data_IF_123198027722
#
_entry.id   IF_123198027722
#
_cell.length_a   1.000
_cell.length_b   1.000
_cell.length_c   1.000
_cell.angle_alpha   90.00
_cell.angle_beta   90.00
_cell.angle_gamma   90.00
#
_symmetry.space_group_name_H-M   'P 1'
#
loop_
_entity.id
_entity.type
_entity.pdbx_description
1 polymer ?
#
# COMPACT_ATOMS: atom_id res chain seq x y z
N UNK A 1 24.56 -0.07 6.60
CA UNK A 1 24.06 0.69 5.90
C UNK A 1 22.79 0.73 6.35
N UNK A 2 22.39 1.98 6.60
CA UNK A 2 20.72 1.45 7.04
C UNK A 2 20.06 1.51 5.82
N UNK A 3 19.11 0.88 5.79
CA UNK A 3 17.94 0.84 4.46
C UNK A 3 16.58 1.76 4.99
N UNK A 4 16.55 2.24 3.87
CA UNK A 4 15.07 2.84 4.37
C UNK A 4 13.82 2.51 3.37
N UNK A 5 12.84 2.18 4.26
CA UNK A 5 11.54 1.95 3.84
C UNK A 5 10.91 3.42 3.70
N UNK A 6 10.31 3.46 2.90
CA UNK A 6 9.10 4.59 2.26
C UNK A 6 7.63 3.99 2.61
N UNK A 7 7.00 4.18 3.51
CA UNK A 7 5.34 3.53 3.64
C UNK A 7 4.38 4.50 3.52
N UNK A 8 3.80 3.97 2.91
CA UNK A 8 2.18 5.06 2.27
C UNK A 8 1.01 4.48 3.10
N UNK A 9 0.37 5.47 3.64
CA UNK A 9 -0.84 4.54 3.88
C UNK A 9 -1.88 5.42 2.58
N UNK A 10 -2.09 4.61 1.76
CA UNK A 10 -3.10 5.34 0.34
C UNK A 10 -4.49 6.05 1.03
N UNK A 11 -4.63 7.21 -0.09
CA UNK A 11 -5.99 7.92 0.45
C UNK A 11 -5.65 9.03 1.49
N UNK A 12 -6.27 9.75 1.83
CA UNK A 12 -6.76 10.66 3.31
C UNK A 12 -7.77 10.32 3.41
N UNK A 13 -8.48 11.05 4.89
CA UNK A 13 -9.93 10.73 4.86
C UNK A 13 -10.92 11.40 4.28
N UNK A 14 -10.87 12.89 3.67
CA UNK A 14 -11.57 13.05 2.77
C UNK A 14 -11.35 12.99 1.10
N UNK A 15 -10.72 11.47 0.91
CA UNK A 15 -10.60 10.90 -0.36
C UNK A 15 -12.15 10.79 -0.95
N UNK A 16 -12.61 11.30 -1.97
CA UNK A 16 -14.08 10.75 -2.74
C UNK A 16 -14.15 9.53 -2.65
N UNK A 17 -15.16 9.17 -2.13
CA UNK A 17 -15.58 7.41 -2.62
C UNK A 17 -15.00 6.41 -2.07
N UNK A 18 -13.74 6.68 -1.20
CA UNK A 18 -12.52 5.77 -0.12
C UNK A 18 -13.05 5.82 0.97
N UNK A 19 -14.19 4.41 0.93
CA UNK A 19 -14.90 4.25 2.19
C UNK A 19 -15.68 2.95 1.98
N UNK A 20 -15.85 2.60 3.06
CA UNK A 20 -17.12 1.38 2.95
C UNK A 20 -18.30 2.23 2.89
N UNK A 21 -19.43 0.78 2.37
CA UNK A 21 -20.56 0.75 2.01
C UNK A 21 -21.29 1.56 3.36
N UNK A 22 -22.35 2.02 3.35
CA UNK A 22 -23.20 2.04 4.66
C UNK A 22 -23.56 1.20 4.70
N UNK A 23 -24.32 0.14 4.21
CA UNK A 23 -24.99 -0.72 4.04
C UNK A 23 -24.24 -2.04 4.63
N UNK A 24 -22.69 -2.10 4.84
CA UNK A 24 -21.59 -2.85 5.16
C UNK A 24 -21.33 -2.37 6.11
N UNK A 25 -21.09 -1.08 6.76
CA UNK A 25 -20.61 -0.35 7.73
C UNK A 25 -21.40 0.83 8.18
N UNK A 26 -22.06 0.93 8.98
CA UNK A 26 -23.16 2.27 8.93
C UNK A 26 -22.12 3.28 9.30
N UNK A 27 -20.94 3.03 9.95
CA UNK A 27 -20.08 4.61 9.90
C UNK A 27 -19.20 4.91 9.37
N UNK A 28 -19.38 4.05 7.44
CA UNK A 28 -18.55 4.27 6.32
C UNK A 28 -17.29 4.29 6.54
N UNK A 29 -16.26 3.33 7.35
CA UNK A 29 -15.05 3.27 7.72
C UNK A 29 -14.17 4.04 6.89
N UNK A 30 -13.06 4.83 6.69
CA UNK A 30 -12.40 5.74 5.85
C UNK A 30 -11.52 4.53 4.97
N UNK A 31 -11.07 4.23 4.12
CA UNK A 31 -10.24 3.47 3.77
C UNK A 31 -8.87 3.75 4.12
N UNK A 32 -8.52 5.16 4.34
CA UNK A 32 -7.13 5.91 5.15
C UNK A 32 -7.28 5.55 6.41
N UNK A 33 -8.28 5.62 7.38
CA UNK A 33 -8.03 4.89 8.68
C UNK A 33 -7.60 3.77 8.97
N UNK A 34 -7.99 2.53 7.81
CA UNK A 34 -7.50 0.85 8.07
C UNK A 34 -6.10 0.95 7.35
N UNK A 35 -5.94 1.60 6.20
CA UNK A 35 -4.23 1.62 6.10
C UNK A 35 -3.38 2.65 6.52
N UNK A 36 -3.94 3.18 7.51
CA UNK A 36 -3.10 4.07 8.88
C UNK A 36 -2.58 3.31 9.55
N UNK A 37 -3.62 2.21 10.06
CA UNK A 37 -3.56 1.81 11.42
C UNK A 37 -2.91 0.28 10.53
N UNK A 38 -2.85 -0.11 9.39
CA UNK A 38 -1.38 -1.05 9.27
C UNK A 38 -0.19 -0.59 9.25
N UNK A 39 0.10 1.10 8.71
CA UNK A 39 0.98 1.64 8.76
C UNK A 39 1.79 1.42 9.69
N UNK A 40 1.13 1.94 11.26
CA UNK A 40 0.87 2.61 11.94
C UNK A 40 1.91 0.91 13.28
N UNK A 41 1.42 -0.23 12.75
CA UNK A 41 1.48 -1.35 13.54
C UNK A 41 2.92 -1.93 12.51
N UNK A 42 3.22 -1.72 11.36
CA UNK A 42 4.38 -2.11 10.59
C UNK A 42 5.05 -0.70 11.02
N UNK A 43 5.33 0.72 11.50
CA UNK A 43 6.37 1.26 12.13
C UNK A 43 6.50 1.15 13.16
N UNK A 44 5.59 0.62 14.29
CA UNK A 44 5.46 0.19 15.15
C UNK A 44 6.73 -1.10 15.87
N UNK A 45 6.11 -2.00 14.76
CA UNK A 45 7.15 -3.63 14.98
C UNK A 45 8.59 -2.88 14.42
N UNK A 46 8.92 -2.19 13.28
CA UNK A 46 10.24 -1.91 12.44
C UNK A 46 11.09 -1.60 13.62
N UNK A 47 10.78 -0.43 14.58
CA UNK A 47 11.58 -0.19 15.81
C UNK A 47 12.16 -1.02 16.53
N UNK A 48 11.93 -2.61 16.63
CA UNK A 48 12.42 -3.67 16.93
C UNK A 48 13.76 -4.19 16.12
N UNK A 49 13.72 -3.69 14.95
CA UNK A 49 14.85 -4.03 14.08
C UNK A 49 15.96 -3.02 14.02
N UNK A 50 17.33 -3.52 13.92
CA UNK A 50 18.77 -2.54 13.67
C UNK A 50 18.35 -2.56 12.07
N UNK A 51 19.12 -1.05 11.56
CA UNK A 51 19.84 -0.89 10.36
C UNK A 51 18.47 -0.43 9.47
N UNK A 52 17.33 -0.34 9.62
CA UNK A 52 16.27 0.04 8.95
C UNK A 52 15.75 1.60 9.62
N UNK A 53 15.43 2.39 8.54
CA UNK A 53 14.51 3.33 8.75
C UNK A 53 13.12 3.68 7.88
N UNK A 54 12.34 4.31 8.93
CA UNK A 54 10.99 4.37 8.14
C UNK A 54 10.53 5.61 7.49
N UNK A 55 10.38 5.79 6.68
CA UNK A 55 9.83 7.22 6.02
C UNK A 55 8.63 7.27 5.94
N UNK A 56 7.53 7.76 6.17
CA UNK A 56 6.29 7.98 5.84
C UNK A 56 5.69 9.27 4.89
N UNK A 57 5.43 8.75 3.53
CA UNK A 57 5.24 9.54 2.68
C UNK A 57 3.69 10.04 2.30
N UNK A 58 2.73 9.31 2.95
CA UNK A 58 1.32 10.26 3.55
C UNK A 58 1.42 11.30 4.60
N UNK A 59 0.35 11.89 4.50
CA UNK A 59 0.09 12.54 5.55
C UNK A 59 -0.93 11.92 6.75
N UNK A 60 0.31 11.65 7.87
CA UNK A 60 -0.46 11.17 9.33
C UNK A 60 -1.47 11.11 9.80
N UNK A 61 -1.88 12.52 9.40
CA UNK A 61 -3.52 13.16 10.19
C UNK A 61 -4.54 12.69 9.11
N UNK A 62 -4.12 12.67 8.28
CA UNK A 62 -4.82 12.06 6.76
C UNK A 62 -5.88 13.33 6.40
N UNK A 63 -5.71 14.20 6.83
CA UNK A 63 -6.34 15.48 6.51
C UNK A 63 -6.26 15.80 5.19
N UNK A 64 -4.91 15.47 4.48
CA UNK A 64 -4.51 15.84 3.63
C UNK A 64 -4.48 14.50 2.25
N UNK A 65 -5.24 14.33 1.18
CA UNK A 65 -4.74 13.67 0.37
C UNK A 65 -3.46 13.76 -0.45
N UNK A 66 -2.38 13.44 0.07
CA UNK A 66 -0.69 13.60 -0.68
C UNK A 66 -1.11 12.99 -1.92
N UNK A 67 -0.41 14.05 -3.03
CA UNK A 67 -0.49 13.82 -4.20
C UNK A 67 0.30 12.17 -4.43
N UNK A 68 -0.02 11.97 -5.48
CA UNK A 68 1.43 10.72 -5.60
C UNK A 68 2.55 11.04 -6.22
N UNK A 69 2.66 12.17 -6.94
CA UNK A 69 3.84 12.93 -7.02
C UNK A 69 4.49 13.68 -6.19
N UNK A 70 3.97 13.59 -5.03
CA UNK A 70 4.69 14.22 -4.28
C UNK A 70 5.22 13.45 -3.13
N UNK A 71 4.19 11.98 -2.81
CA UNK A 71 4.73 10.83 -2.55
C UNK A 71 6.43 10.22 -2.83
N UNK A 72 6.00 9.99 -3.87
CA UNK A 72 6.90 9.26 -5.04
C UNK A 72 8.45 10.35 -4.82
N UNK A 73 8.26 11.86 -4.77
CA UNK A 73 9.02 12.73 -4.79
C UNK A 73 9.69 12.74 -3.79
N UNK A 74 9.01 12.56 -2.47
CA UNK A 74 9.40 12.48 -1.12
C UNK A 74 10.34 11.08 -1.02
N UNK A 75 9.73 9.79 -1.18
CA UNK A 75 10.68 8.91 -1.63
C UNK A 75 11.86 8.99 -2.33
N UNK A 76 12.19 9.25 -3.44
CA UNK A 76 13.16 9.61 -4.28
C UNK A 76 14.09 10.75 -3.54
N UNK A 77 14.04 12.01 -3.21
CA UNK A 77 14.78 12.51 -2.14
C UNK A 77 15.56 11.73 -0.82
N UNK A 78 14.48 11.34 -0.43
CA UNK A 78 15.35 10.50 0.68
C UNK A 78 15.96 9.45 -0.10
N UNK A 79 15.98 8.52 -1.23
CA UNK A 79 16.32 7.55 -1.66
C UNK A 79 16.11 6.18 -1.25
N UNK A 80 14.88 6.06 -0.99
CA UNK A 80 14.44 4.83 0.19
C UNK A 80 14.53 3.64 -1.02
N UNK A 81 14.88 2.75 -0.25
CA UNK A 81 15.25 1.78 -0.52
C UNK A 81 14.33 0.43 -1.04
N UNK A 82 12.62 0.87 -0.42
CA UNK A 82 12.25 0.07 -0.63
C UNK A 82 10.49 1.23 -0.51
N UNK A 83 9.82 0.89 -1.16
CA UNK A 83 8.10 1.68 -0.94
C UNK A 83 7.05 0.91 -1.18
N UNK A 84 6.30 0.95 -0.18
CA UNK A 84 5.05 0.43 0.06
C UNK A 84 3.83 0.94 0.47
N UNK A 85 3.23 0.78 -0.62
CA UNK A 85 1.56 1.55 -0.29
C UNK A 85 0.74 0.75 0.19
N UNK A 86 -0.13 0.96 1.19
CA UNK A 86 -1.09 0.04 1.38
C UNK A 86 -2.49 0.58 1.28
N UNK A 87 -3.28 -0.28 0.83
CA UNK A 87 -4.69 -0.40 0.21
C UNK A 87 -5.72 -1.26 1.24
N UNK A 88 -6.90 -1.06 1.08
CA UNK A 88 -7.93 -1.92 1.49
C UNK A 88 -9.07 -1.67 0.20
N UNK A 89 -8.83 -2.79 -0.86
CA UNK A 89 -9.55 -2.94 -1.55
C UNK A 89 -10.99 -2.79 -1.69
N UNK A 90 -12.13 -2.59 -2.30
CA UNK A 90 -13.61 -2.70 -2.28
C UNK A 90 -13.94 -4.07 -2.57
N UNK A 91 -14.98 -4.64 -2.05
CA UNK A 91 -15.56 -5.90 -3.21
C UNK A 91 -15.95 -5.29 -4.59
N UNK A 92 -15.92 -6.08 -5.01
CA UNK A 92 -16.66 -6.54 -6.69
C UNK A 92 -18.49 -5.85 -5.89
N UNK A 93 -19.05 -4.33 -6.52
CA UNK A 93 -20.20 -4.04 -6.38
C UNK A 93 -20.70 -4.41 -4.76
N UNK A 94 -19.83 -4.22 -3.79
CA UNK A 94 -20.13 -4.53 -2.35
C UNK A 94 -20.18 -6.23 -1.49
N UNK A 95 -19.87 -7.11 -2.61
CA UNK A 95 -20.07 -8.73 -2.99
C UNK A 95 -19.29 -9.24 -1.99
N UNK A 96 -18.91 -9.96 -1.59
CA UNK A 96 -18.09 -11.24 -0.76
C UNK A 96 -16.87 -11.12 -1.03
N UNK A 97 -16.07 -10.52 -1.86
CA UNK A 97 -15.18 -10.36 -2.97
C UNK A 97 -14.02 -9.95 -1.89
N UNK A 98 -13.96 -10.38 -1.21
CA UNK A 98 -12.65 -10.15 -0.24
C UNK A 98 -10.80 -11.18 -0.78
N UNK A 99 -9.38 -10.77 -0.35
CA UNK A 99 -8.70 -11.24 -0.70
C UNK A 99 -7.34 -10.36 -0.75
N UNK A 100 -6.19 -11.00 -0.79
CA UNK A 100 -5.04 -9.97 -1.13
C UNK A 100 -4.92 -10.03 -2.69
N UNK A 101 -4.48 -8.58 -2.91
CA UNK A 101 -3.79 -8.31 -3.68
C UNK A 101 -2.03 -7.96 -3.41
N UNK A 102 -0.99 -8.34 -4.60
CA UNK A 102 0.21 -7.41 -4.33
C UNK A 102 0.76 -7.08 -6.00
N UNK A 103 0.72 -5.90 -5.99
CA UNK A 103 0.92 -5.16 -7.18
C UNK A 103 2.22 -4.43 -7.23
N UNK A 104 3.25 -4.54 -7.87
CA UNK A 104 4.55 -4.18 -8.36
C UNK A 104 4.20 -2.91 -9.67
N UNK A 105 5.51 -2.32 -9.88
CA UNK A 105 5.82 -1.76 -11.57
C UNK A 105 5.98 -2.45 -12.38
N UNK A 106 5.68 -2.35 -13.58
CA UNK A 106 5.99 -2.94 -14.91
C UNK A 106 7.48 -3.12 -15.08
N UNK A 107 8.16 -4.18 -15.56
CA UNK A 107 9.42 -4.21 -15.15
C UNK A 107 10.68 -3.96 -14.12
N UNK A 108 10.22 -4.42 -13.21
CA UNK A 108 10.83 -4.10 -11.90
C UNK A 108 11.94 -5.05 -11.79
N UNK A 109 12.84 -5.08 -11.00
CA UNK A 109 14.14 -5.95 -10.45
C UNK A 109 13.32 -7.11 -10.45
N UNK A 110 14.57 -7.81 -10.29
CA UNK A 110 14.17 -9.16 -9.82
C UNK A 110 13.75 -9.47 -8.40
N UNK A 111 14.48 -8.28 -7.69
CA UNK A 111 14.40 -8.35 -6.25
C UNK A 111 12.92 -8.05 -5.43
N UNK A 112 12.78 -7.05 -6.60
CA UNK A 112 10.98 -6.53 -6.28
C UNK A 112 10.00 -7.83 -6.68
N UNK A 113 10.27 -8.42 -7.67
CA UNK A 113 9.19 -9.57 -7.85
C UNK A 113 9.57 -10.22 -6.99
N UNK A 114 10.74 -10.90 -6.65
CA UNK A 114 10.75 -12.03 -5.33
C UNK A 114 10.06 -11.64 -3.68
N UNK A 115 10.78 -10.15 -3.89
CA UNK A 115 9.49 -9.55 -2.64
C UNK A 115 8.06 -9.43 -2.46
N UNK A 116 7.40 -9.30 -3.60
CA UNK A 116 6.05 -9.08 -4.21
C UNK A 116 5.30 -10.64 -3.73
N UNK A 117 6.04 -11.55 -4.58
CA UNK A 117 5.78 -12.64 -3.81
C UNK A 117 5.66 -13.20 -2.64
N UNK A 118 7.13 -12.90 -2.18
CA UNK A 118 7.10 -13.25 -0.53
C UNK A 118 6.40 -12.58 0.14
N UNK A 119 5.95 -11.42 0.22
CA UNK A 119 4.88 -10.45 0.68
C UNK A 119 3.39 -11.00 0.63
N UNK A 120 2.78 -11.32 -0.34
CA UNK A 120 1.50 -12.13 -1.25
C UNK A 120 1.76 -13.17 -0.42
N UNK A 121 2.57 -14.27 -0.35
CA UNK A 121 2.71 -15.67 0.26
C UNK A 121 2.34 -15.45 1.99
N UNK A 122 2.96 -14.49 2.50
CA UNK A 122 2.83 -14.28 4.16
C UNK A 122 1.50 -13.95 4.60
N UNK A 123 1.17 -12.54 3.36
CA UNK A 123 -0.08 -12.51 3.85
C UNK A 123 -1.28 -13.40 3.74
N UNK A 124 -1.54 -14.13 2.94
CA UNK A 124 -2.33 -15.25 2.60
C UNK A 124 -1.92 -16.34 3.40
N UNK A 125 -1.03 -17.05 3.60
CA UNK A 125 -0.75 -17.62 5.12
C UNK A 125 -0.94 -17.30 6.50
N UNK A 126 -0.90 -15.93 6.32
CA UNK A 126 -1.40 -15.31 8.57
C UNK A 126 -2.53 -14.71 8.18
N UNK A 127 -3.13 -14.21 7.29
CA UNK A 127 -4.74 -13.47 7.18
C UNK A 127 -5.49 -14.99 6.80
N UNK A 128 -5.20 -16.01 6.47
CA UNK A 128 -5.85 -16.75 5.73
C UNK A 128 -7.68 -16.70 4.83
N UNK A 129 -6.81 -15.02 4.03
CA UNK A 129 -7.53 -14.46 3.09
C UNK A 129 -6.59 -15.16 1.64
N UNK A 130 -7.90 -15.75 0.49
CA UNK A 130 -7.53 -15.83 -0.95
C UNK A 130 -6.76 -14.88 -1.71
N UNK A 131 -6.13 -15.07 -2.76
CA UNK A 131 -6.01 -13.95 -3.76
C UNK A 131 -7.11 -13.41 -4.35
N UNK A 132 -7.56 -12.48 -4.62
CA UNK A 132 -8.45 -11.87 -5.20
C UNK A 132 -8.18 -11.33 -6.34
N UNK A 133 -9.20 -11.36 -7.12
CA UNK A 133 -9.18 -10.76 -8.71
C UNK A 133 -7.91 -12.69 -9.79
N UNK A 134 -8.16 -12.49 -10.84
CA UNK A 134 -7.54 -13.55 -11.61
C UNK A 134 -6.20 -13.28 -11.79
N UNK A 135 -5.39 -12.26 -10.93
CA UNK A 135 -3.86 -11.63 -11.24
C UNK A 135 -3.72 -11.32 -9.91
N UNK A 136 -3.53 -11.72 -9.09
CA UNK A 136 -3.62 -11.64 -7.69
C UNK A 136 -1.95 -11.07 -7.38
N UNK A 137 -1.36 -11.47 -8.39
CA UNK A 137 0.10 -10.99 -8.32
C UNK A 137 0.28 -10.00 -9.54
N UNK A 138 -0.26 -8.70 -9.35
CA UNK A 138 -0.23 -8.43 -10.41
C UNK A 138 0.59 -6.84 -11.08
N UNK A 139 0.76 -6.62 -12.22
CA UNK A 139 1.42 -5.47 -12.20
C UNK A 139 0.87 -4.28 -12.35
N UNK A 140 1.22 -3.26 -11.72
CA UNK A 140 0.24 -1.93 -11.86
C UNK A 140 -0.18 -1.27 -12.81
N UNK A 141 0.31 -1.52 -14.05
CA UNK A 141 -0.23 -0.62 -15.35
C UNK A 141 -2.10 -1.33 -15.58
N UNK A 142 -2.37 -2.34 -15.36
CA UNK A 142 -3.57 -2.85 -14.59
C UNK A 142 -4.49 -2.05 -14.26
N UNK A 143 -4.22 -1.05 -13.56
CA UNK A 143 -4.61 -0.25 -12.59
C UNK A 143 -4.71 1.18 -12.43
N UNK A 144 -5.18 1.92 -13.84
CA UNK A 144 -5.22 3.01 -13.60
C UNK A 144 -4.03 4.42 -12.80
N UNK A 145 -2.31 3.30 -12.55
CA UNK A 145 -2.24 4.40 -11.94
C UNK A 145 -1.38 5.16 -12.18
N UNK A 146 -2.23 6.35 -13.08
CA UNK A 146 -2.30 7.12 -14.13
C UNK A 146 -0.81 7.28 -14.47
N UNK A 147 -0.15 7.64 -14.99
CA UNK A 147 1.11 7.97 -16.07
C UNK A 147 2.23 8.30 -14.74
N UNK A 148 2.70 8.08 -13.92
CA UNK A 148 3.34 7.71 -12.66
C UNK A 148 4.58 7.28 -13.14
N UNK A 149 5.68 8.14 -13.59
CA UNK A 149 7.08 7.77 -14.17
C UNK A 149 7.34 7.49 -12.53
N UNK A 150 7.64 6.30 -12.22
CA UNK A 150 8.10 5.89 -11.48
C UNK A 150 9.64 5.91 -11.64
N UNK A 151 11.10 6.59 -11.05
CA UNK A 151 12.26 6.39 -11.48
C UNK A 151 12.56 4.91 -10.57
N UNK A 152 13.21 4.08 -11.07
CA UNK A 152 14.04 2.67 -10.62
C UNK A 152 14.93 3.55 -10.23
N UNK A 153 15.19 3.12 -9.35
CA UNK A 153 16.73 2.65 -7.97
C UNK A 153 17.17 1.50 -8.37
#
# INVERSE_FOLDING_TARGET
>A
MTKILALDAGHGINTAGKRCLKSLDKNETREWTLNNRVANYVEDLLKEYEGYQLLRVDDRTGKRDVPLSERTKKANDWKADIYISIHHNAGINGGAGGGITVYRYPNSSKMTKAMQKRLYDLLIKHTGLKGNRASPLGEANSMSLGKLKWQQY
#
